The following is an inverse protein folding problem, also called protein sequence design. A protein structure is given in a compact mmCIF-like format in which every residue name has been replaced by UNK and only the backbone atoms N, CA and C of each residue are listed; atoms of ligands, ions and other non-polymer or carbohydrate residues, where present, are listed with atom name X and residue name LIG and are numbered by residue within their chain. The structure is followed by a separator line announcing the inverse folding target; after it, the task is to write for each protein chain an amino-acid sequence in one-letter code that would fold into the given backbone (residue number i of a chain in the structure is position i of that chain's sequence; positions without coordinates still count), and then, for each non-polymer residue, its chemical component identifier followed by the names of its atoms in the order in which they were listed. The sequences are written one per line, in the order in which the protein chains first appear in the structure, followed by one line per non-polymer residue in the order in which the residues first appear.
data_IF_945524954855
#
_entry.id   IF_945524954855
#
_cell.length_a   1.000
_cell.length_b   1.000
_cell.length_c   1.000
_cell.angle_alpha   90.00
_cell.angle_beta   90.00
_cell.angle_gamma   90.00
#
_symmetry.space_group_name_H-M   'P 1'
#
loop_
_entity.id
_entity.type
_entity.pdbx_description
1 polymer ?
#
# COMPACT_ATOMS: atom_id res chain seq x y z
N UNK A 1 -47.36 0.07 0.25
CA UNK A 1 -46.88 0.08 1.68
C UNK A 1 -45.65 -0.06 2.08
N UNK A 2 -44.91 -0.77 1.42
CA UNK A 2 -43.29 -0.75 2.24
C UNK A 2 -42.18 0.23 2.19
N UNK A 3 -42.40 1.19 1.42
CA UNK A 3 -41.27 2.29 0.91
C UNK A 3 -41.21 3.06 1.78
N UNK A 4 -42.53 3.79 2.48
CA UNK A 4 -42.57 4.71 3.66
C UNK A 4 -42.03 4.14 4.62
N UNK A 5 -42.55 2.81 5.00
CA UNK A 5 -41.29 2.43 6.13
C UNK A 5 -39.72 2.61 6.13
N UNK A 6 -39.27 2.53 5.23
CA UNK A 6 -38.06 2.22 4.83
C UNK A 6 -37.17 3.79 5.05
N UNK A 7 -37.97 5.23 4.58
CA UNK A 7 -37.24 6.07 4.17
C UNK A 7 -37.55 6.89 5.51
N UNK A 8 -38.49 6.31 6.79
CA UNK A 8 -38.78 6.49 8.27
C UNK A 8 -37.79 6.30 8.82
N UNK A 9 -37.16 4.88 9.14
CA UNK A 9 -36.00 4.45 9.47
C UNK A 9 -34.88 5.14 9.02
N UNK A 10 -34.44 5.33 7.89
CA UNK A 10 -33.45 5.67 7.66
C UNK A 10 -33.35 7.68 7.79
N UNK A 11 -34.59 8.35 7.97
CA UNK A 11 -34.52 9.32 8.80
C UNK A 11 -34.25 9.35 9.94
N UNK A 12 -34.72 8.94 10.81
CA UNK A 12 -35.00 8.46 12.14
C UNK A 12 -33.57 8.30 12.46
N UNK A 13 -32.49 7.76 11.84
CA UNK A 13 -30.80 7.10 12.25
C UNK A 13 -30.21 8.52 12.13
N UNK A 14 -30.53 9.46 10.85
CA UNK A 14 -29.89 10.58 10.63
C UNK A 14 -30.16 11.68 11.47
N UNK A 15 -31.57 11.57 12.20
CA UNK A 15 -31.39 12.46 13.73
C UNK A 15 -31.12 12.33 14.52
N UNK A 16 -31.20 11.29 15.11
CA UNK A 16 -30.38 10.52 16.20
C UNK A 16 -28.63 10.48 15.93
N UNK A 17 -28.51 10.31 15.02
CA UNK A 17 -27.14 10.56 14.73
C UNK A 17 -26.47 12.34 14.82
N UNK A 18 -27.25 13.11 14.24
CA UNK A 18 -27.47 14.61 14.50
C UNK A 18 -27.40 15.07 15.59
N UNK A 19 -28.37 14.75 16.84
CA UNK A 19 -28.57 14.71 17.96
C UNK A 19 -27.42 14.60 19.02
N UNK A 20 -26.79 13.49 18.82
CA UNK A 20 -25.75 13.02 19.34
C UNK A 20 -24.57 13.48 19.10
N UNK A 21 -24.09 13.84 17.74
CA UNK A 21 -23.26 15.39 17.28
C UNK A 21 -23.52 16.26 18.16
N UNK A 22 -24.56 16.95 18.39
CA UNK A 22 -25.03 17.73 19.19
C UNK A 22 -24.66 18.52 20.74
N UNK A 23 -25.04 16.91 21.19
CA UNK A 23 -24.70 16.26 22.42
C UNK A 23 -23.51 16.86 22.75
N UNK A 24 -22.51 16.19 22.25
CA UNK A 24 -21.44 15.77 22.47
C UNK A 24 -20.06 16.94 22.02
N UNK A 25 -20.88 17.95 21.31
CA UNK A 25 -20.60 19.60 21.31
C UNK A 25 -20.93 20.18 22.01
N UNK A 26 -22.19 20.21 23.13
CA UNK A 26 -22.67 20.45 23.94
C UNK A 26 -21.48 20.47 25.62
N UNK A 27 -20.98 18.98 25.65
CA UNK A 27 -20.63 18.60 26.20
C UNK A 27 -19.26 19.06 26.72
N UNK A 28 -19.02 19.05 25.51
CA UNK A 28 -16.97 19.79 25.12
C UNK A 28 -17.00 21.33 25.50
N UNK A 29 -18.38 22.30 25.36
CA UNK A 29 -18.46 23.16 25.75
C UNK A 29 -18.59 23.87 27.23
N UNK A 30 -18.52 22.97 28.34
CA UNK A 30 -19.11 23.14 29.61
C UNK A 30 -17.93 22.53 30.88
N UNK A 31 -16.58 22.35 29.90
CA UNK A 31 -15.23 22.22 31.00
C UNK A 31 -14.05 22.98 30.84
N UNK A 32 -14.67 24.48 30.67
CA UNK A 32 -13.63 25.04 31.24
C UNK A 32 -14.64 26.68 32.30
N UNK A 33 -13.87 26.12 33.55
CA UNK A 33 -14.58 26.81 34.78
C UNK A 33 -13.79 26.21 36.12
N UNK A 34 -12.83 27.15 36.66
CA UNK A 34 -12.81 27.45 38.41
C UNK A 34 -12.68 25.55 39.35
N UNK A 35 -11.46 26.44 40.04
CA UNK A 35 -11.09 25.65 41.16
C UNK A 35 -11.83 26.45 42.59
N UNK A 36 -11.75 25.14 43.65
CA UNK A 36 -12.10 25.36 44.97
C UNK A 36 -12.96 25.43 45.64
N UNK A 37 -13.09 24.80 46.45
CA UNK A 37 -14.33 24.99 47.58
C UNK A 37 -15.22 23.85 47.89
N UNK A 38 -14.94 22.74 48.44
CA UNK A 38 -16.26 22.51 49.51
C UNK A 38 -15.55 21.75 50.17
N UNK A 39 -15.76 21.65 51.81
CA UNK A 39 -15.50 20.73 52.57
C UNK A 39 -16.55 19.68 53.27
N UNK A 40 -16.33 18.73 54.21
CA UNK A 40 -17.46 17.84 54.80
C UNK A 40 -18.60 16.79 53.93
N UNK A 41 -18.69 16.57 54.08
CA UNK A 41 -18.92 15.19 55.10
C UNK A 41 -18.70 13.53 54.50
N UNK A 42 -18.20 12.80 55.15
CA UNK A 42 -18.50 11.72 56.25
C UNK A 42 -17.30 10.81 56.65
N UNK A 43 -16.60 10.98 57.84
CA UNK A 43 -15.68 9.85 58.86
C UNK A 43 -16.38 8.46 58.34
N UNK A 44 -15.45 7.40 58.27
CA UNK A 44 -15.15 6.53 59.31
C UNK A 44 -14.21 5.54 58.78
N UNK A 45 -13.10 5.29 59.59
CA UNK A 45 -12.45 4.60 60.38
C UNK A 45 -11.01 4.08 59.60
N UNK A 46 -9.72 4.66 60.29
CA UNK A 46 -8.15 4.28 59.38
C UNK A 46 -8.39 2.59 60.25
N UNK A 47 -7.74 1.96 59.76
CA UNK A 47 -6.93 0.52 60.52
C UNK A 47 -6.08 0.05 59.21
N UNK A 48 -4.70 0.10 59.87
CA UNK A 48 -3.54 -0.79 59.24
C UNK A 48 -3.08 -1.21 57.76
N UNK A 49 -1.57 -0.08 57.28
CA UNK A 49 -0.63 -0.77 56.91
C UNK A 49 -0.33 -2.29 57.20
N UNK A 50 -0.01 -3.16 56.65
CA UNK A 50 1.04 -4.18 56.70
C UNK A 50 1.37 -4.83 55.75
N UNK A 51 2.70 -4.18 55.80
CA UNK A 51 3.59 -4.95 54.50
C UNK A 51 3.82 -6.41 55.19
N UNK A 52 3.48 -7.94 54.23
CA UNK A 52 4.08 -9.23 54.19
C UNK A 52 4.57 -9.58 52.30
N UNK A 53 5.62 -9.88 52.83
CA UNK A 53 6.92 -10.43 51.59
C UNK A 53 5.72 -11.22 50.55
N UNK A 54 6.45 -11.13 49.48
CA UNK A 54 6.84 -12.21 48.44
C UNK A 54 7.06 -13.55 48.61
N UNK A 55 6.82 -14.33 47.89
CA UNK A 55 7.00 -15.72 47.67
C UNK A 55 7.15 -15.99 45.93
N UNK A 56 8.28 -16.21 45.76
CA UNK A 56 8.55 -17.01 44.40
C UNK A 56 7.82 -18.15 44.63
N UNK A 57 7.59 -18.40 43.10
CA UNK A 57 7.83 -20.08 43.10
C UNK A 57 8.01 -20.08 41.50
N UNK A 58 8.76 -21.06 41.40
CA UNK A 58 9.66 -21.41 39.89
C UNK A 58 8.98 -22.25 38.74
N UNK A 59 8.95 -22.14 37.52
CA UNK A 59 9.13 -22.87 36.59
C UNK A 59 7.70 -23.05 36.04
N UNK A 60 6.93 -23.48 35.25
CA UNK A 60 6.01 -23.89 34.56
C UNK A 60 5.58 -23.61 33.24
N UNK A 61 5.89 -24.66 32.09
CA UNK A 61 5.29 -24.70 30.75
C UNK A 61 4.32 -23.57 30.55
N UNK A 62 4.12 -22.73 29.82
CA UNK A 62 2.90 -22.33 29.21
C UNK A 62 3.22 -21.79 27.91
N UNK A 63 3.00 -22.36 26.56
CA UNK A 63 1.74 -21.21 25.57
C UNK A 63 2.41 -20.34 25.36
N UNK A 64 2.76 -20.25 23.73
CA UNK A 64 2.75 -19.33 22.97
C UNK A 64 0.87 -18.11 22.67
N UNK A 65 0.96 -17.16 23.63
CA UNK A 65 0.04 -16.30 23.48
C UNK A 65 0.20 -15.06 23.49
N UNK A 66 -0.39 -13.92 22.59
CA UNK A 66 -0.19 -12.89 22.68
C UNK A 66 -1.33 -12.20 23.80
N UNK A 67 -0.32 -11.74 25.07
CA UNK A 67 -1.43 -10.89 26.18
C UNK A 67 -0.08 -9.38 26.27
N UNK A 68 -1.03 -8.92 26.78
CA UNK A 68 -0.05 -7.43 26.89
C UNK A 68 0.89 -6.97 28.01
N UNK A 69 1.88 -6.14 27.59
CA UNK A 69 2.87 -5.73 28.90
C UNK A 69 1.83 -4.75 29.64
N UNK A 70 1.74 -4.58 30.90
CA UNK A 70 0.86 -4.00 31.80
C UNK A 70 1.76 -2.31 31.55
N UNK A 71 1.90 -1.57 30.80
CA UNK A 71 2.46 -0.41 31.19
C UNK A 71 1.24 0.81 31.69
N UNK A 72 0.94 1.67 32.51
CA UNK A 72 0.46 2.80 32.57
C UNK A 72 0.84 3.97 32.45
N UNK A 73 0.68 4.57 31.48
CA UNK A 73 0.92 6.32 31.12
C UNK A 73 0.02 6.79 30.49
N UNK A 74 -0.90 7.72 30.36
CA UNK A 74 -1.69 8.17 29.74
C UNK A 74 -1.79 8.46 28.46
N UNK A 75 -3.05 7.46 27.26
CA UNK A 75 -2.75 8.12 26.26
C UNK A 75 -4.25 8.75 25.93
N UNK A 76 -4.24 9.70 25.90
CA UNK A 76 -5.64 10.59 25.37
C UNK A 76 -5.86 10.32 23.83
N UNK A 77 -7.41 9.95 23.81
CA UNK A 77 -8.05 9.86 22.75
C UNK A 77 -7.47 9.36 21.12
N UNK A 78 -7.30 8.20 20.90
CA UNK A 78 -7.47 7.11 19.20
C UNK A 78 -7.33 6.10 19.57
N UNK A 79 -8.94 6.00 20.30
CA UNK A 79 -9.54 4.33 20.17
C UNK A 79 -10.63 4.62 19.97
N UNK A 80 -11.03 5.01 18.55
CA UNK A 80 -12.62 4.69 17.74
C UNK A 80 -12.57 3.74 16.67
N UNK A 81 -13.17 2.27 17.24
CA UNK A 81 -13.80 1.61 16.64
C UNK A 81 -13.40 0.97 14.78
N UNK A 82 -12.85 0.03 14.61
CA UNK A 82 -12.77 -0.97 13.57
C UNK A 82 -14.27 -0.66 12.21
N UNK A 83 -15.26 -1.15 13.50
CA UNK A 83 -16.47 -1.04 12.50
C UNK A 83 -17.02 0.43 11.98
N UNK A 84 -16.36 1.79 12.95
CA UNK A 84 -16.90 2.60 11.94
C UNK A 84 -16.06 3.22 11.06
N UNK A 85 -14.74 3.01 11.34
CA UNK A 85 -13.65 2.92 9.97
C UNK A 85 -14.16 2.38 8.66
N UNK A 86 -14.15 0.72 8.88
CA UNK A 86 -14.43 -0.22 7.53
C UNK A 86 -15.84 0.33 7.35
N UNK A 87 -16.94 0.57 7.93
CA UNK A 87 -18.30 1.46 7.53
C UNK A 87 -17.88 2.82 6.79
N UNK A 88 -17.09 3.46 7.24
CA UNK A 88 -16.67 4.87 6.57
C UNK A 88 -15.94 4.72 5.18
N UNK A 89 -15.33 3.80 5.13
CA UNK A 89 -14.49 3.01 4.18
C UNK A 89 -15.51 2.97 2.88
N UNK A 90 -16.50 1.86 3.48
CA UNK A 90 -17.27 1.09 2.66
C UNK A 90 -18.68 2.49 2.48
N UNK A 91 -18.83 3.14 3.52
CA UNK A 91 -20.01 4.54 3.09
C UNK A 91 -19.55 5.66 2.77
N UNK A 92 -18.37 6.00 2.61
CA UNK A 92 -17.52 6.67 1.88
C UNK A 92 -17.13 6.91 0.41
N UNK A 93 -17.04 5.51 -0.20
CA UNK A 93 -16.75 5.18 -1.42
C UNK A 93 -15.24 5.86 -1.46
N UNK A 94 -14.44 5.90 -0.94
CA UNK A 94 -12.85 6.45 -1.11
C UNK A 94 -12.00 5.38 -0.36
N UNK A 95 -11.65 4.56 -1.97
CA UNK A 95 -10.89 3.83 -1.51
C UNK A 95 -9.55 4.35 -1.65
N UNK A 96 -9.48 4.18 0.14
CA UNK A 96 -7.91 5.04 0.79
C UNK A 96 -7.25 3.38 1.09
N UNK A 97 -6.17 3.18 1.11
CA UNK A 97 -5.39 2.39 2.25
C UNK A 97 -5.50 3.08 3.55
N UNK A 98 -6.17 1.77 4.23
CA UNK A 98 -6.29 2.77 5.87
C UNK A 98 -4.72 2.95 6.41
N UNK A 99 -3.17 2.67 6.20
CA UNK A 99 -2.57 3.57 6.29
C UNK A 99 -1.53 3.50 5.12
N UNK A 100 -1.06 4.47 4.82
CA UNK A 100 0.21 4.72 3.84
C UNK A 100 1.66 5.15 4.68
N UNK A 101 2.41 4.02 4.57
CA UNK A 101 3.61 4.67 5.30
C UNK A 101 5.10 4.80 4.22
N UNK A 102 6.04 5.76 4.82
CA UNK A 102 7.02 6.76 4.02
C UNK A 102 7.82 6.33 4.63
N UNK A 103 8.86 5.13 4.16
CA UNK A 103 10.15 4.87 4.48
C UNK A 103 11.14 6.19 3.77
N UNK A 104 11.63 6.74 5.10
CA UNK A 104 12.11 7.74 4.62
C UNK A 104 13.18 7.83 5.50
N UNK A 105 14.72 8.18 4.92
CA UNK A 105 16.17 8.52 6.00
C UNK A 105 15.48 9.54 6.83
N UNK A 106 16.26 9.60 8.09
CA UNK A 106 15.28 10.69 8.70
C UNK A 106 16.31 12.29 8.45
N UNK A 107 17.45 11.89 7.87
CA UNK A 107 17.85 13.43 7.65
C UNK A 107 17.96 13.76 6.18
N UNK A 108 17.33 13.20 5.53
CA UNK A 108 16.48 13.71 4.50
C UNK A 108 15.18 14.44 4.28
N UNK A 109 14.96 15.13 5.39
CA UNK A 109 14.23 16.37 5.50
C UNK A 109 13.81 16.69 4.11
N UNK A 110 14.30 17.22 3.19
CA UNK A 110 14.03 17.55 1.80
C UNK A 110 13.07 16.80 1.24
N UNK A 111 13.36 15.56 1.12
CA UNK A 111 12.25 14.34 0.97
C UNK A 111 10.94 14.35 1.58
N UNK A 112 11.20 14.09 3.16
CA UNK A 112 9.95 14.47 3.50
C UNK A 112 9.17 15.34 3.98
N UNK A 113 9.64 16.88 3.68
CA UNK A 113 9.31 18.08 3.21
C UNK A 113 8.46 17.63 2.09
N UNK A 114 9.30 17.30 0.85
CA UNK A 114 8.73 17.11 -0.50
C UNK A 114 6.89 16.56 -0.66
N UNK A 115 7.14 15.13 -0.14
CA UNK A 115 5.78 14.39 0.27
C UNK A 115 5.07 14.69 1.45
N UNK A 116 5.26 15.72 1.93
CA UNK A 116 4.29 15.99 3.26
C UNK A 116 3.99 16.83 2.24
N UNK A 117 4.03 17.32 1.38
CA UNK A 117 3.41 18.82 0.57
C UNK A 117 2.41 18.31 -0.44
N UNK A 118 2.99 17.00 -1.44
CA UNK A 118 2.62 16.27 -2.26
C UNK A 118 1.65 15.80 -1.67
N UNK A 119 0.95 15.15 -0.70
CA UNK A 119 0.08 14.43 -0.38
C UNK A 119 -0.72 15.48 0.54
N UNK A 120 -0.56 16.42 1.11
CA UNK A 120 -1.85 17.47 1.64
C UNK A 120 -2.28 18.00 0.21
N UNK A 121 -1.49 18.51 -0.78
CA UNK A 121 -1.78 18.78 -2.28
C UNK A 121 -3.09 17.85 -2.84
N UNK A 122 -2.48 16.42 -2.58
CA UNK A 122 -3.36 15.22 -3.10
C UNK A 122 -4.48 14.45 -2.20
N UNK A 123 -4.39 15.37 -0.80
CA UNK A 123 -5.39 14.83 0.31
C UNK A 123 -4.82 13.08 0.54
N UNK A 124 -4.41 12.71 0.77
CA UNK A 124 -3.18 11.55 1.16
C UNK A 124 -2.85 11.97 2.34
N UNK A 125 -2.82 10.89 3.43
CA UNK A 125 -2.79 10.94 4.20
C UNK A 125 -1.30 10.05 4.71
N UNK A 126 -0.39 10.60 5.35
CA UNK A 126 0.69 9.65 5.23
C UNK A 126 1.52 9.49 6.99
N UNK A 127 1.99 8.82 7.12
CA UNK A 127 2.66 7.94 8.05
C UNK A 127 4.39 8.02 7.93
N UNK A 128 5.05 9.06 8.64
CA UNK A 128 6.51 8.48 8.10
C UNK A 128 7.02 7.17 8.84
N UNK A 129 7.88 6.55 8.34
CA UNK A 129 8.96 5.04 9.43
C UNK A 129 9.96 5.71 8.90
N UNK A 130 10.97 5.20 9.64
CA UNK A 130 12.41 6.02 9.64
C UNK A 130 13.11 4.91 9.09
N UNK A 131 13.63 5.14 7.71
CA UNK A 131 15.12 4.32 7.13
C UNK A 131 15.70 4.10 7.88
N UNK A 132 16.37 3.41 7.84
CA UNK A 132 18.02 2.61 8.34
C UNK A 132 19.10 2.65 7.04
N UNK A 133 20.20 3.16 7.78
CA UNK A 133 21.68 3.06 7.25
C UNK A 133 22.37 1.45 7.87
N UNK A 134 22.41 0.85 6.53
CA UNK A 134 22.98 -0.27 6.84
C UNK A 134 24.41 -0.25 7.71
N UNK A 135 25.05 0.34 7.86
CA UNK A 135 25.92 0.64 8.96
C UNK A 135 25.40 0.50 10.30
N UNK A 136 24.14 0.98 10.30
CA UNK A 136 23.65 0.66 11.66
C UNK A 136 22.97 -0.67 11.95
N UNK A 137 22.83 -1.25 11.11
CA UNK A 137 22.76 -3.00 11.24
C UNK A 137 23.72 -4.22 11.47
N UNK A 138 23.39 -4.62 12.84
CA UNK A 138 24.77 -5.70 13.07
C UNK A 138 24.80 -6.62 11.91
N UNK A 139 25.92 -7.29 11.77
CA UNK A 139 25.73 -8.63 10.82
C UNK A 139 24.89 -9.67 11.48
N UNK A 140 24.71 -10.00 13.79
CA UNK A 140 23.80 -10.62 14.07
C UNK A 140 22.49 -10.52 13.94
N UNK A 141 22.04 -9.70 13.13
CA UNK A 141 20.45 -9.05 12.95
C UNK A 141 20.37 -9.46 11.59
N UNK A 142 20.86 -9.66 11.02
CA UNK A 142 20.47 -10.12 9.22
C UNK A 142 20.26 -12.04 9.59
N UNK A 143 19.33 -12.28 8.60
CA UNK A 143 18.39 -13.27 8.53
C UNK A 143 19.49 -14.49 8.21
N UNK A 144 19.75 -15.75 8.07
CA UNK A 144 20.77 -17.09 7.95
C UNK A 144 20.46 -16.83 6.64
N UNK A 145 21.64 -17.39 5.60
CA UNK A 145 21.62 -18.12 4.50
C UNK A 145 22.79 -17.34 3.59
N UNK A 146 23.29 -17.75 2.30
CA UNK A 146 24.27 -17.40 1.20
C UNK A 146 23.12 -16.36 0.66
N UNK A 147 24.03 -14.97 1.15
CA UNK A 147 23.60 -13.79 0.68
C UNK A 147 24.44 -13.64 -1.22
N UNK A 148 23.02 -13.21 -2.04
CA UNK A 148 24.11 -12.84 -3.10
C UNK A 148 25.11 -11.72 -3.00
N UNK A 149 25.90 -11.44 -3.57
CA UNK A 149 27.38 -10.43 -3.87
C UNK A 149 26.11 -8.75 -3.88
N UNK A 150 25.19 -8.47 -4.25
CA UNK A 150 24.76 -7.50 -4.45
C UNK A 150 23.69 -6.92 -3.37
N UNK A 151 23.67 -7.77 -2.40
CA UNK A 151 23.07 -7.77 -1.25
C UNK A 151 24.23 -6.62 -0.05
N UNK A 152 25.32 -7.67 -0.25
CA UNK A 152 26.40 -7.07 0.82
C UNK A 152 26.37 -5.42 0.37
N UNK A 153 25.80 -4.49 -0.15
CA UNK A 153 25.79 -2.90 -0.39
C UNK A 153 25.20 -2.72 1.08
N UNK A 154 25.85 -1.67 2.08
CA UNK A 154 24.75 -1.28 3.10
C UNK A 154 23.84 -0.36 2.81
N UNK A 155 23.67 0.07 1.73
CA UNK A 155 22.52 0.72 1.44
C UNK A 155 21.49 -0.40 0.95
N UNK A 156 21.99 -1.45 0.41
CA UNK A 156 20.55 -2.77 0.51
C UNK A 156 20.20 -3.61 1.45
N UNK A 157 20.79 -3.75 2.78
CA UNK A 157 20.80 -4.11 4.24
C UNK A 157 19.49 -2.86 4.78
N UNK A 158 19.73 -1.50 4.77
CA UNK A 158 19.79 -0.82 5.39
C UNK A 158 18.06 -0.51 4.88
N UNK A 159 17.76 -0.79 3.50
CA UNK A 159 16.51 -0.79 2.37
C UNK A 159 15.77 -2.17 3.13
N UNK A 160 16.11 -2.87 3.27
CA UNK A 160 15.44 -4.13 3.64
C UNK A 160 15.16 -4.08 5.23
N UNK A 161 15.75 -3.69 6.10
CA UNK A 161 16.04 -3.76 7.79
C UNK A 161 14.43 -2.75 7.73
N UNK A 162 14.85 -1.26 7.04
CA UNK A 162 13.38 -0.30 6.82
C UNK A 162 12.26 -0.85 6.24
N UNK A 163 12.17 -1.77 5.83
CA UNK A 163 10.97 -2.36 5.16
C UNK A 163 10.27 -3.27 6.41
N UNK A 164 11.40 -3.82 7.03
CA UNK A 164 10.90 -4.73 7.78
C UNK A 164 10.52 -4.60 9.01
N UNK A 165 10.89 -3.05 9.61
CA UNK A 165 10.06 -2.36 10.56
C UNK A 165 8.75 -2.57 10.37
N UNK A 166 8.38 -1.67 9.13
CA UNK A 166 6.73 -1.38 8.58
C UNK A 166 6.63 -2.56 8.50
N UNK A 167 6.61 -3.65 8.00
CA UNK A 167 6.07 -5.10 7.79
C UNK A 167 5.51 -5.23 9.64
N UNK A 168 6.45 -4.87 10.68
CA UNK A 168 6.37 -5.14 11.88
C UNK A 168 4.91 -4.37 12.54
N UNK A 169 4.83 -3.49 12.05
CA UNK A 169 4.00 -2.62 12.41
C UNK A 169 2.31 -3.22 12.20
N UNK A 170 2.17 -3.97 11.06
CA UNK A 170 1.62 -5.01 10.56
C UNK A 170 0.99 -6.17 11.13
N UNK A 171 1.90 -6.92 11.52
CA UNK A 171 1.93 -8.11 11.93
C UNK A 171 0.73 -8.23 13.12
N UNK A 172 0.71 -7.40 13.98
CA UNK A 172 -0.48 -7.55 14.61
C UNK A 172 -1.65 -6.55 14.94
N UNK A 173 -3.12 -7.01 14.90
CA UNK A 173 -4.20 -5.99 15.15
C UNK A 173 -4.05 -5.65 16.06
N UNK A 174 -4.24 -5.91 17.28
CA UNK A 174 -4.03 -5.63 18.59
C UNK A 174 -3.17 -4.70 19.01
N UNK A 175 -1.98 -4.33 18.41
CA UNK A 175 -1.19 -3.47 18.51
C UNK A 175 -1.36 -2.38 18.02
N UNK A 176 -1.18 -2.28 16.45
CA UNK A 176 -1.70 -1.00 15.82
C UNK A 176 -3.00 -0.82 15.37
N UNK A 177 -3.75 -2.07 15.18
CA UNK A 177 -4.91 -1.92 14.35
C UNK A 177 -4.83 -1.82 13.35
N UNK A 178 -3.62 -2.37 12.57
CA UNK A 178 -3.38 -2.20 11.21
C UNK A 178 -3.86 -3.60 10.23
N UNK A 179 -4.87 -3.64 9.02
CA UNK A 179 -4.97 -5.03 8.65
C UNK A 179 -4.31 -4.16 6.85
N UNK A 180 -4.15 -3.58 6.50
CA UNK A 180 -3.55 -3.09 4.87
C UNK A 180 -3.17 -1.63 5.15
N UNK A 181 -1.38 -1.91 4.62
CA UNK A 181 -0.87 -0.04 4.20
C UNK A 181 -0.72 -0.56 2.75
N UNK A 182 -0.27 0.67 2.48
CA UNK A 182 0.79 1.33 1.17
C UNK A 182 2.14 1.65 1.66
N UNK A 183 3.09 1.22 1.26
CA UNK A 183 4.48 1.47 1.85
C UNK A 183 5.30 1.80 0.66
N UNK A 184 5.86 3.34 0.97
CA UNK A 184 6.19 4.15 0.00
C UNK A 184 7.54 4.68 0.32
N UNK A 185 8.41 4.53 -1.28
CA UNK A 185 9.62 4.93 -0.73
C UNK A 185 9.54 6.58 -0.84
N UNK A 186 10.55 7.54 -0.81
CA UNK A 186 10.53 9.06 -0.69
C UNK A 186 11.19 9.63 -2.14
N UNK A 187 11.46 9.01 -2.56
CA UNK A 187 12.08 9.73 -3.94
C UNK A 187 10.51 9.53 -4.81
N UNK A 188 9.72 9.29 -4.92
CA UNK A 188 8.14 8.63 -5.79
C UNK A 188 7.81 10.44 -6.09
N UNK A 189 7.02 10.01 -6.92
CA UNK A 189 5.73 10.86 -7.71
C UNK A 189 4.66 10.23 -7.95
N UNK A 190 3.83 10.55 -8.32
CA UNK A 190 2.32 10.42 -8.52
C UNK A 190 1.69 11.22 -9.27
N UNK A 191 0.36 11.03 -10.26
CA UNK A 191 -0.69 11.67 -10.74
C UNK A 191 -1.42 12.39 -9.48
N UNK A 192 -1.87 13.54 -10.17
CA UNK A 192 -2.85 14.37 -9.10
C UNK A 192 -4.47 13.88 -8.98
N UNK A 193 -4.42 12.51 -10.12
CA UNK A 193 -5.74 11.89 -10.12
C UNK A 193 -5.35 10.82 -9.58
N UNK A 194 -4.60 10.60 -8.39
CA UNK A 194 -4.54 9.18 -8.13
C UNK A 194 -4.98 8.68 -6.87
N UNK A 195 -6.36 9.01 -6.18
CA UNK A 195 -7.38 8.81 -5.69
C UNK A 195 -8.11 7.93 -6.95
N UNK A 196 -8.84 8.82 -8.22
CA UNK A 196 -9.20 8.14 -9.00
C UNK A 196 -8.20 6.85 -9.37
N UNK A 197 -7.50 6.64 -9.63
CA UNK A 197 -6.83 5.53 -9.78
C UNK A 197 -6.77 4.16 -8.57
N UNK A 198 -6.54 4.66 -7.57
CA UNK A 198 -6.85 3.94 -6.40
C UNK A 198 -8.09 3.47 -6.72
N UNK A 199 -9.29 4.07 -6.86
CA UNK A 199 -10.74 3.96 -6.99
C UNK A 199 -10.63 2.05 -8.29
N UNK A 200 -10.18 2.99 -9.35
CA UNK A 200 -10.26 1.69 -10.65
C UNK A 200 -9.32 0.46 -9.98
N UNK A 201 -8.36 0.61 -9.78
CA UNK A 201 -7.41 -0.25 -9.18
C UNK A 201 -7.94 -1.06 -8.80
N UNK A 202 -8.80 -0.45 -7.28
CA UNK A 202 -9.72 -1.30 -6.00
C UNK A 202 -10.97 -2.45 -7.08
N UNK A 203 -11.38 -1.86 -8.06
CA UNK A 203 -12.46 -2.27 -8.42
C UNK A 203 -11.74 -3.63 -9.51
N UNK A 204 -10.56 -3.77 -9.68
CA UNK A 204 -9.50 -4.28 -10.98
C UNK A 204 -9.09 -5.36 -9.56
N UNK A 205 -9.13 -5.24 -8.86
CA UNK A 205 -8.07 -5.99 -7.65
C UNK A 205 -8.96 -6.96 -6.75
N UNK A 206 -10.36 -6.48 -6.25
CA UNK A 206 -11.41 -6.93 -6.32
C UNK A 206 -11.68 -8.09 -7.18
N UNK A 207 -11.80 -8.16 -8.45
CA UNK A 207 -12.11 -8.90 -9.62
C UNK A 207 -10.95 -9.98 -9.43
N UNK A 208 -9.70 -9.72 -9.21
CA UNK A 208 -8.57 -11.03 -8.96
C UNK A 208 -8.43 -11.36 -7.63
N UNK A 209 -8.93 -10.79 -6.68
CA UNK A 209 -8.73 -11.43 -5.76
C UNK A 209 -9.75 -12.20 -5.11
N UNK A 210 -11.17 -11.74 -5.06
CA UNK A 210 -12.40 -12.18 -3.99
C UNK A 210 -12.81 -13.44 -5.29
N UNK A 211 -13.59 -14.36 -4.35
CA UNK A 211 -14.80 -14.96 -4.58
C UNK A 211 -15.18 -14.53 -5.72
N UNK A 212 -15.81 -15.46 -6.44
CA UNK A 212 -16.89 -15.28 -8.04
C UNK A 212 -18.25 -15.36 -6.76
N UNK A 213 -19.25 -14.26 -7.27
CA UNK A 213 -20.36 -14.25 -6.95
C UNK A 213 -21.12 -15.68 -6.63
N UNK A 214 -21.21 -16.00 -8.56
CA UNK A 214 -22.11 -17.10 -8.52
C UNK A 214 -21.24 -18.53 -8.08
N UNK A 215 -19.72 -18.41 -8.07
CA UNK A 215 -19.19 -20.09 -7.13
C UNK A 215 -18.55 -18.89 -6.00
N UNK A 216 -18.83 -19.41 -5.02
CA UNK A 216 -17.21 -18.75 -3.64
C UNK A 216 -16.31 -19.65 -3.66
N UNK A 217 -16.43 -21.01 -4.44
CA UNK A 217 -15.39 -21.65 -3.92
C UNK A 217 -13.99 -21.52 -5.32
N UNK A 218 -14.36 -20.36 -6.27
CA UNK A 218 -13.73 -20.14 -7.28
C UNK A 218 -13.38 -18.59 -7.48
N UNK A 219 -11.78 -17.89 -7.85
CA UNK A 219 -11.83 -16.97 -8.20
C UNK A 219 -11.80 -16.99 -9.89
N UNK A 220 -11.68 -15.69 -10.53
CA UNK A 220 -11.46 -15.22 -11.85
C UNK A 220 -10.27 -15.59 -12.11
N UNK A 221 -8.87 -15.53 -11.28
CA UNK A 221 -7.52 -15.83 -11.93
C UNK A 221 -8.05 -17.56 -12.20
N UNK A 222 -8.34 -18.01 -11.58
CA UNK A 222 -8.74 -19.72 -11.52
C UNK A 222 -9.12 -20.38 -12.62
N UNK A 223 -9.84 -19.98 -13.14
CA UNK A 223 -10.28 -20.27 -14.83
C UNK A 223 -8.97 -19.53 -16.09
N UNK A 224 -7.77 -19.12 -15.55
CA UNK A 224 -6.63 -18.75 -16.61
C UNK A 224 -6.00 -19.33 -16.29
N UNK A 225 -5.63 -20.86 -16.11
CA UNK A 225 -4.39 -20.93 -15.40
C UNK A 225 -3.71 -21.34 -16.75
N UNK A 226 -2.04 -21.53 -16.36
CA UNK A 226 -1.01 -21.67 -17.68
C UNK A 226 -1.10 -22.89 -18.17
N UNK A 227 -1.83 -23.03 -19.57
CA UNK A 227 -1.32 -23.93 -20.24
C UNK A 227 -0.43 -23.75 -21.72
N UNK A 228 0.58 -24.78 -21.64
CA UNK A 228 1.36 -24.11 -22.55
C UNK A 228 0.67 -24.54 -23.91
N UNK A 229 0.18 -24.91 -24.00
CA UNK A 229 -0.55 -25.35 -25.35
C UNK A 229 -1.72 -23.85 -25.60
N UNK A 230 -2.31 -23.31 -24.72
CA UNK A 230 -2.81 -22.23 -24.93
C UNK A 230 -1.94 -20.49 -24.94
N UNK A 231 -0.66 -20.16 -24.74
CA UNK A 231 0.27 -20.19 -25.02
C UNK A 231 0.43 -18.95 -26.71
N UNK A 232 -0.39 -18.12 -26.21
CA UNK A 232 -0.22 -17.27 -28.06
C UNK A 232 -1.53 -17.54 -28.99
N UNK A 233 -2.48 -18.28 -28.32
CA UNK A 233 -3.75 -18.41 -29.02
C UNK A 233 -5.25 -17.91 -28.91
N UNK A 234 -4.99 -16.98 -27.76
CA UNK A 234 -6.23 -15.53 -27.42
C UNK A 234 -5.54 -14.69 -26.79
N UNK A 235 -6.26 -13.56 -26.55
CA UNK A 235 -5.93 -12.45 -25.44
C UNK A 235 -6.08 -13.22 -24.46
N UNK A 236 -5.31 -13.20 -23.29
CA UNK A 236 -5.80 -13.45 -21.81
C UNK A 236 -6.14 -12.13 -21.05
N UNK A 237 -6.59 -11.64 -22.09
CA UNK A 237 -6.98 -10.34 -21.47
C UNK A 237 -8.95 -10.12 -21.05
N UNK A 238 -8.97 -9.32 -20.05
CA UNK A 238 -10.56 -9.44 -20.15
C UNK A 238 -10.78 -7.73 -19.45
N UNK A 239 -12.12 -6.97 -20.06
CA UNK A 239 -12.55 -5.78 -19.62
C UNK A 239 -12.86 -5.85 -18.11
N UNK A 240 -12.77 -4.54 -17.37
CA UNK A 240 -12.87 -4.78 -15.71
C UNK A 240 -14.85 -4.88 -15.93
N UNK A 241 -15.23 -4.54 -17.00
CA UNK A 241 -17.12 -3.94 -17.18
C UNK A 241 -17.47 -5.31 -17.46
N UNK A 242 -16.97 -6.17 -18.26
CA UNK A 242 -17.24 -7.35 -18.97
C UNK A 242 -16.84 -8.52 -17.79
N UNK A 243 -15.83 -8.02 -16.93
CA UNK A 243 -15.05 -9.10 -15.84
C UNK A 243 -16.44 -9.53 -15.06
N UNK A 244 -16.75 -11.12 -14.19
CA UNK A 244 -17.90 -11.46 -13.72
C UNK A 244 -17.96 -10.59 -12.31
N UNK A 245 -19.44 -10.17 -11.54
CA UNK A 245 -19.22 -9.67 -10.20
C UNK A 245 -18.84 -10.92 -9.12
N UNK A 246 -18.00 -10.68 -8.60
CA UNK A 246 -17.43 -11.04 -7.63
C UNK A 246 -18.07 -10.33 -5.67
N UNK A 247 -18.05 -11.10 -4.93
CA UNK A 247 -18.18 -10.97 -2.97
C UNK A 247 -17.69 -9.72 -3.10
N UNK A 248 -18.13 -8.61 -2.42
CA UNK A 248 -18.09 -7.65 -1.86
C UNK A 248 -16.83 -7.70 -0.62
N UNK A 249 -15.90 -7.12 -0.84
CA UNK A 249 -15.10 -7.43 0.43
C UNK A 249 -15.59 -7.03 1.40
N UNK A 250 -14.76 -7.19 2.59
CA UNK A 250 -15.27 -6.81 4.17
C UNK A 250 -13.98 -5.94 4.80
N UNK A 251 -13.09 -6.18 4.46
CA UNK A 251 -12.05 -6.29 4.96
C UNK A 251 -11.19 -4.97 4.65
N UNK A 252 -10.87 -4.65 3.24
CA UNK A 252 -10.28 -3.85 2.16
C UNK A 252 -10.69 -3.50 1.33
N UNK A 253 -11.00 -2.33 1.02
CA UNK A 253 -11.54 -1.79 -0.92
C UNK A 253 -10.93 -2.70 -1.87
N UNK A 254 -9.77 -3.02 -1.63
CA UNK A 254 -8.75 -3.91 -2.52
C UNK A 254 -9.31 -5.02 -2.24
N UNK A 255 -9.76 -6.34 -1.91
CA UNK A 255 -10.07 -7.28 -1.79
C UNK A 255 -9.36 -7.78 -0.20
N UNK A 256 -9.81 -8.99 0.35
CA UNK A 256 -9.71 -9.43 1.52
C UNK A 256 -8.67 -10.52 1.87
N UNK A 257 -8.32 -11.52 0.46
CA UNK A 257 -7.14 -12.46 0.54
C UNK A 257 -6.07 -11.70 -0.27
N UNK A 258 -5.76 -10.80 -0.66
CA UNK A 258 -4.49 -10.73 -1.04
C UNK A 258 -2.98 -10.57 0.01
N UNK A 259 -1.77 -10.76 -0.81
CA UNK A 259 -0.89 -10.89 0.04
C UNK A 259 0.09 -9.40 0.03
N UNK A 260 0.26 -8.72 -1.59
CA UNK A 260 0.86 -7.73 -1.86
C UNK A 260 0.15 -7.70 -3.34
N UNK A 261 -0.31 -5.50 -3.12
CA UNK A 261 -0.38 -5.32 -4.67
C UNK A 261 0.92 -4.14 -4.86
N UNK A 262 1.02 -4.96 -5.88
CA UNK A 262 2.46 -4.10 -6.25
C UNK A 262 1.97 -2.71 -7.44
N UNK A 263 2.36 -1.57 -6.98
CA UNK A 263 1.70 0.03 -7.37
C UNK A 263 2.45 0.59 -8.00
N UNK A 264 4.08 0.47 -7.68
CA UNK A 264 4.93 1.54 -8.26
C UNK A 264 6.25 0.96 -8.25
N UNK A 265 6.45 0.54 -9.34
CA UNK A 265 7.61 -0.50 -9.63
C UNK A 265 8.24 -0.23 -10.81
N UNK A 266 9.86 -0.34 -11.15
CA UNK A 266 10.22 0.27 -12.49
C UNK A 266 9.61 -0.46 -13.78
N UNK A 267 9.20 -1.70 -13.88
CA UNK A 267 8.88 -2.25 -14.87
C UNK A 267 8.52 -3.58 -14.56
N UNK A 268 7.63 -4.61 -15.59
CA UNK A 268 7.06 -5.24 -14.87
C UNK A 268 6.43 -6.10 -16.73
N UNK A 269 6.24 -7.75 -16.39
CA UNK A 269 5.86 -8.43 -18.12
C UNK A 269 4.77 -9.10 -17.72
N UNK A 270 4.10 -9.25 -18.54
CA UNK A 270 2.54 -9.84 -18.63
C UNK A 270 2.64 -11.38 -18.13
N UNK A 271 1.39 -12.02 -17.28
CA UNK A 271 1.97 -13.38 -17.49
C UNK A 271 1.99 -14.47 -18.59
N UNK A 272 1.52 -13.96 -19.24
CA UNK A 272 1.60 -15.26 -20.47
C UNK A 272 2.91 -14.86 -21.23
N UNK A 273 4.07 -13.91 -20.61
CA UNK A 273 5.55 -13.69 -21.28
C UNK A 273 6.41 -14.85 -20.81
N UNK A 274 5.52 -15.70 -19.59
CA UNK A 274 6.14 -15.67 -18.41
C UNK A 274 7.48 -16.89 -19.02
N UNK A 275 7.48 -17.97 -20.10
CA UNK A 275 8.31 -18.87 -20.94
C UNK A 275 9.46 -18.27 -21.56
N UNK A 276 9.45 -16.90 -21.99
CA UNK A 276 10.59 -16.50 -22.91
C UNK A 276 11.45 -15.78 -21.94
N UNK A 277 11.45 -15.73 -20.57
CA UNK A 277 12.07 -15.07 -19.88
C UNK A 277 13.55 -15.15 -19.16
N UNK A 278 14.52 -14.56 -19.65
CA UNK A 278 15.69 -14.66 -18.83
C UNK A 278 16.39 -14.42 -17.52
N UNK A 279 15.31 -13.81 -16.69
CA UNK A 279 15.52 -13.20 -15.62
C UNK A 279 14.66 -13.44 -14.33
N UNK A 280 12.89 -14.26 -14.88
CA UNK A 280 12.14 -14.27 -13.97
C UNK A 280 13.00 -15.65 -13.18
N UNK A 281 11.97 -16.06 -12.50
CA UNK A 281 11.70 -17.57 -11.31
C UNK A 281 11.11 -18.29 -13.19
N UNK A 282 11.41 -19.65 -13.55
CA UNK A 282 11.13 -20.10 -14.45
C UNK A 282 9.61 -20.57 -14.22
N UNK A 283 9.50 -20.69 -12.68
CA UNK A 283 7.71 -20.95 -12.09
C UNK A 283 6.76 -20.11 -13.05
N UNK A 284 6.00 -21.13 -13.60
CA UNK A 284 4.40 -20.55 -13.98
C UNK A 284 3.99 -19.45 -13.36
N UNK A 285 3.12 -18.67 -13.84
CA UNK A 285 2.18 -18.05 -12.90
C UNK A 285 1.19 -18.65 -12.62
N UNK A 286 0.30 -17.96 -11.38
CA UNK A 286 -1.20 -18.94 -10.46
C UNK A 286 -1.69 -18.74 -12.03
N UNK A 287 -2.08 -17.36 -12.56
CA UNK A 287 -2.68 -16.85 -13.54
C UNK A 287 -2.11 -16.39 -14.90
N UNK A 288 -2.99 -16.64 -15.81
CA UNK A 288 -2.67 -15.56 -17.29
C UNK A 288 -3.76 -14.43 -17.66
N UNK A 289 -4.24 -14.30 -16.39
CA UNK A 289 -5.58 -13.24 -16.60
C UNK A 289 -4.44 -12.06 -16.16
N UNK A 290 -4.89 -11.11 -17.57
CA UNK A 290 -4.61 -9.56 -17.52
C UNK A 290 -5.98 -8.82 -17.70
N UNK A 291 -6.19 -8.18 -16.34
CA UNK A 291 -7.73 -7.26 -16.63
C UNK A 291 -7.22 -5.83 -17.00
N UNK A 292 -7.95 -5.54 -18.13
CA UNK A 292 -7.64 -4.24 -18.48
C UNK A 292 -9.28 -3.24 -17.96
N UNK A 293 -8.13 -2.11 -17.53
CA UNK A 293 -9.10 -0.65 -17.22
C UNK A 293 -8.91 0.02 -18.59
N UNK A 294 -9.65 0.50 -19.37
CA UNK A 294 -9.76 1.29 -20.60
C UNK A 294 -10.36 2.20 -20.36
N UNK A 295 -10.29 3.88 -21.29
CA UNK A 295 -10.21 4.60 -21.10
C UNK A 295 -9.81 5.84 -19.49
N UNK A 296 -8.52 5.61 -19.29
CA UNK A 296 -7.98 6.20 -18.15
C UNK A 296 -6.77 7.13 -18.63
N UNK A 297 -7.55 8.26 -18.30
CA UNK A 297 -6.72 9.47 -18.83
C UNK A 297 -5.47 9.71 -18.23
N UNK A 298 -4.94 8.65 -17.09
CA UNK A 298 -3.46 8.99 -16.35
C UNK A 298 -2.75 8.10 -16.79
N UNK A 299 -2.96 7.40 -17.65
CA UNK A 299 -1.99 6.69 -18.80
C UNK A 299 -1.52 7.32 -19.84
N UNK A 300 -0.49 7.54 -20.28
CA UNK A 300 0.06 7.93 -20.86
C UNK A 300 -0.53 7.12 -22.78
N UNK A 301 -0.56 7.83 -23.48
CA UNK A 301 -0.36 6.97 -25.43
C UNK A 301 0.85 6.37 -25.05
N UNK A 302 0.64 4.73 -26.06
CA UNK A 302 1.99 3.99 -25.86
C UNK A 302 3.31 4.53 -26.39
N UNK A 303 3.62 5.66 -27.36
CA UNK A 303 4.62 5.85 -27.34
C UNK A 303 5.48 6.59 -26.18
N UNK A 304 4.40 6.65 -25.37
CA UNK A 304 5.47 7.53 -23.99
C UNK A 304 5.34 6.27 -22.87
N UNK A 305 4.96 4.98 -23.27
CA UNK A 305 5.15 3.87 -21.94
C UNK A 305 6.45 3.33 -22.10
N UNK A 306 7.35 4.15 -21.51
CA UNK A 306 9.07 3.35 -21.39
C UNK A 306 9.43 2.86 -19.83
N UNK A 307 10.28 1.71 -19.59
CA UNK A 307 10.57 1.37 -18.66
C UNK A 307 11.70 2.64 -17.43
N UNK A 308 12.16 3.24 -18.68
CA UNK A 308 13.20 4.55 -17.91
C UNK A 308 13.29 5.07 -18.76
N UNK A 309 13.76 6.12 -18.93
CA UNK A 309 13.90 7.65 -19.34
C UNK A 309 14.89 7.08 -20.82
N UNK A 310 16.10 6.27 -20.89
CA UNK A 310 16.77 5.85 -22.29
C UNK A 310 15.84 4.65 -22.39
N UNK A 311 14.80 4.02 -21.87
CA UNK A 311 14.56 2.95 -22.55
C UNK A 311 14.35 3.32 -24.42
N UNK A 312 15.08 2.67 -25.22
CA UNK A 312 15.00 2.38 -26.39
C UNK A 312 13.57 2.10 -27.07
N UNK A 313 12.76 1.05 -26.41
CA UNK A 313 11.61 0.75 -26.53
C UNK A 313 10.31 1.04 -25.31
N UNK A 314 9.11 0.82 -26.21
CA UNK A 314 8.24 1.05 -25.05
C UNK A 314 8.03 -0.34 -24.33
N UNK A 315 7.36 -0.52 -23.42
CA UNK A 315 7.27 -2.00 -22.81
C UNK A 315 6.28 -2.58 -23.32
N UNK A 316 6.18 -4.00 -23.53
CA UNK A 316 5.32 -4.55 -24.44
C UNK A 316 4.20 -4.66 -24.41
N UNK A 317 3.08 -4.75 -23.23
CA UNK A 317 1.93 -3.96 -22.95
C UNK A 317 1.72 -2.99 -23.40
N UNK A 318 2.00 -2.28 -23.88
CA UNK A 318 1.63 -0.18 -24.56
C UNK A 318 1.33 -0.50 -25.85
N UNK A 319 1.76 -1.69 -26.61
CA UNK A 319 1.28 -2.14 -27.72
C UNK A 319 0.13 -3.17 -28.17
N UNK A 320 -0.08 -3.60 -27.12
CA UNK A 320 -1.20 -4.88 -26.92
C UNK A 320 -2.54 -4.35 -26.71
N UNK A 321 -2.39 -3.23 -26.28
CA UNK A 321 -3.93 -2.63 -25.98
C UNK A 321 -4.41 -1.27 -26.33
N UNK A 322 -5.66 -1.18 -26.56
CA UNK A 322 -5.99 0.03 -27.14
C UNK A 322 -4.75 1.12 -26.28
N UNK A 323 -5.12 2.94 -26.46
CA UNK A 323 -4.13 4.08 -26.25
C UNK A 323 -4.87 4.03 -24.31
N UNK A 324 -4.32 4.87 -23.30
CA UNK A 324 -5.16 5.03 -22.42
C UNK A 324 -5.20 3.47 -21.55
N UNK A 325 -4.93 2.61 -21.73
CA UNK A 325 -5.78 1.33 -21.15
C UNK A 325 -4.40 0.93 -19.84
N UNK A 326 -4.85 0.74 -18.65
CA UNK A 326 -4.30 0.11 -17.63
C UNK A 326 -4.41 -1.20 -17.81
N UNK A 327 -3.54 -2.27 -17.05
CA UNK A 327 -3.66 -3.46 -17.29
C UNK A 327 -3.46 -4.19 -15.51
N UNK A 328 -3.74 -4.62 -14.87
CA UNK A 328 -3.67 -5.47 -13.64
C UNK A 328 -4.18 -6.87 -13.66
N UNK A 329 -2.54 -7.58 -13.24
CA UNK A 329 -2.01 -8.92 -13.65
C UNK A 329 -1.36 -9.24 -12.62
N UNK A 330 -0.93 -10.40 -12.41
CA UNK A 330 -0.14 -11.11 -11.59
C UNK A 330 1.36 -10.57 -11.88
N UNK A 331 2.30 -10.06 -10.88
CA UNK A 331 3.58 -9.31 -10.83
C UNK A 331 4.39 -10.59 -11.73
N UNK A 332 5.48 -10.46 -12.10
CA UNK A 332 6.05 -11.00 -13.25
C UNK A 332 7.59 -10.39 -13.39
N UNK A 333 8.59 -10.45 -13.31
CA UNK A 333 9.72 -9.42 -13.57
C UNK A 333 9.66 -8.31 -12.89
N UNK A 334 9.52 -8.31 -12.23
CA UNK A 334 8.71 -6.35 -11.45
C UNK A 334 10.28 -6.40 -10.39
N UNK A 335 10.56 -5.02 -10.66
CA UNK A 335 11.88 -4.69 -10.33
C UNK A 335 11.72 -3.06 -9.50
N UNK A 336 12.29 -2.66 -8.41
CA UNK A 336 11.76 -1.42 -7.78
C UNK A 336 11.13 -1.94 -7.21
N UNK A 337 10.49 -1.06 -5.68
CA UNK A 337 9.98 -1.11 -4.64
C UNK A 337 9.38 0.14 -4.26
N UNK A 338 9.39 1.32 -5.36
CA UNK A 338 8.57 3.02 -5.20
C UNK A 338 7.20 2.86 -4.35
N UNK A 339 6.37 1.67 -4.63
CA UNK A 339 5.09 1.65 -4.13
C UNK A 339 4.88 0.67 -3.94
N UNK A 340 4.27 -0.02 -2.83
CA UNK A 340 3.96 -1.94 -2.66
C UNK A 340 2.73 -1.63 -1.63
N UNK A 341 1.41 -2.36 -1.59
CA UNK A 341 0.54 -2.37 -0.44
C UNK A 341 0.78 -4.02 0.07
N UNK A 342 0.73 -4.12 1.32
CA UNK A 342 0.57 -5.33 1.67
C UNK A 342 -0.52 -5.04 3.05
N UNK A 343 -1.20 -6.57 3.10
CA UNK A 343 -2.43 -6.70 3.92
C UNK A 343 -1.43 -7.67 5.33
N UNK A 344 -2.13 -7.82 6.07
CA UNK A 344 -2.07 -8.44 7.61
C UNK A 344 -0.77 -9.34 7.16
N UNK A 345 -1.85 -10.65 6.51
CA UNK A 345 -1.31 -11.87 5.78
C UNK A 345 -0.03 -12.06 5.45
N UNK A 346 -0.34 -11.06 4.19
CA UNK A 346 1.11 -10.80 3.10
C UNK A 346 2.28 -10.75 3.88
N UNK A 347 1.94 -9.51 5.26
CA UNK A 347 2.96 -8.85 6.62
C UNK A 347 3.85 -9.59 6.87
N UNK A 348 3.04 -11.00 7.56
CA UNK A 348 3.03 -12.29 8.42
C UNK A 348 4.31 -13.23 7.32
N UNK A 349 3.80 -13.59 6.18
CA UNK A 349 4.48 -14.15 5.47
C UNK A 349 5.90 -13.67 4.87
N UNK A 350 5.76 -12.06 4.21
CA UNK A 350 7.17 -11.54 4.16
C UNK A 350 8.01 -11.50 5.87
N UNK A 351 7.68 -11.03 6.86
CA UNK A 351 8.54 -10.95 7.95
C UNK A 351 8.42 -12.61 8.36
N UNK A 352 8.05 -14.02 8.07
CA UNK A 352 8.95 -14.90 7.73
C UNK A 352 9.65 -15.24 6.85
N UNK A 353 9.46 -15.09 5.71
CA UNK A 353 10.65 -15.09 4.85
C UNK A 353 11.79 -14.77 4.88
N UNK A 354 11.76 -13.32 5.02
CA UNK A 354 12.77 -12.49 4.89
C UNK A 354 13.24 -12.18 6.79
N UNK A 355 12.34 -12.18 7.18
CA UNK A 355 13.07 -11.91 8.68
C UNK A 355 13.62 -13.17 9.78
N UNK A 356 13.32 -14.69 8.91
CA UNK A 356 13.43 -15.59 9.92
C UNK A 356 14.14 -16.41 8.91
N UNK A 357 13.73 -16.81 7.53
CA UNK A 357 14.18 -18.05 6.67
C UNK A 357 15.59 -17.43 6.14
N UNK A 358 15.59 -16.16 5.29
CA UNK A 358 16.73 -15.85 4.21
C UNK A 358 16.27 -14.61 3.21
N UNK A 359 17.52 -13.77 4.06
CA UNK A 359 17.45 -13.07 2.54
C UNK A 359 18.57 -12.80 1.49
N UNK A 360 18.22 -13.38 0.24
CA UNK A 360 19.24 -13.76 -1.30
C UNK A 360 19.24 -12.85 -1.88
N UNK A 361 18.45 -11.69 -2.34
CA UNK A 361 19.06 -10.66 -3.20
C UNK A 361 18.33 -9.35 -2.55
N UNK A 362 18.55 -7.64 -3.04
CA UNK A 362 18.46 -6.89 -3.02
C UNK A 362 16.58 -7.01 -2.67
N UNK A 363 15.90 -5.86 -2.26
CA UNK A 363 14.39 -5.94 -1.10
C UNK A 363 13.66 -5.87 -2.47
N UNK A 364 13.90 -5.35 -3.33
CA UNK A 364 12.80 -5.89 -4.51
C UNK A 364 12.80 -6.82 -5.67
N UNK A 365 14.00 -7.54 -6.06
CA UNK A 365 14.10 -8.86 -6.12
C UNK A 365 13.44 -9.76 -5.49
N UNK A 366 13.79 -9.72 -4.01
CA UNK A 366 13.05 -10.51 -3.20
C UNK A 366 11.95 -10.55 -2.95
N UNK A 367 10.77 -9.32 -3.08
CA UNK A 367 9.59 -9.32 -3.41
C UNK A 367 9.31 -10.11 -4.50
N UNK A 368 9.90 -9.49 -5.44
CA UNK A 368 9.33 -10.29 -6.80
C UNK A 368 9.39 -11.38 -6.72
N UNK A 369 10.57 -12.11 -6.18
CA UNK A 369 10.76 -13.67 -6.15
C UNK A 369 9.69 -14.20 -4.97
N UNK A 370 9.63 -13.32 -4.27
CA UNK A 370 7.89 -13.92 -3.42
C UNK A 370 7.18 -13.96 -4.15
N UNK A 371 6.45 -13.24 -4.31
CA UNK A 371 5.10 -13.11 -5.69
C UNK A 371 5.32 -13.76 -6.51
N UNK A 372 6.16 -14.42 -7.31
CA UNK A 372 6.46 -15.30 -8.17
C UNK A 372 6.94 -17.15 -7.72
N UNK A 373 6.62 -16.34 -6.42
CA UNK A 373 6.82 -17.99 -5.74
C UNK A 373 7.77 -18.79 -5.51
N UNK A 374 8.92 -18.22 -5.62
CA UNK A 374 10.39 -19.07 -5.37
C UNK A 374 10.59 -19.54 -4.31
N UNK A 375 10.08 -19.05 -3.10
CA UNK A 375 10.41 -19.36 -1.48
C UNK A 375 9.37 -20.42 -1.01
N UNK A 376 8.33 -21.19 -2.07
CA UNK A 376 6.89 -21.54 -1.04
C UNK A 376 7.83 -23.15 -1.56
N UNK A 377 7.51 -23.65 -0.27
CA UNK A 377 7.05 -25.21 -0.09
C UNK A 377 6.38 -26.08 -0.92
N UNK A 378 6.82 -27.21 -1.28
CA UNK A 378 5.76 -28.35 -2.37
C UNK A 378 4.13 -28.26 -1.78
N UNK A 379 3.84 -27.81 -0.50
CA UNK A 379 2.70 -27.95 -0.14
C UNK A 379 1.76 -26.55 0.65
N UNK A 380 2.94 -25.64 0.22
CA UNK A 380 2.43 -24.01 0.71
C UNK A 380 1.91 -23.68 -0.80
N UNK A 381 0.60 -22.31 -0.02
CA UNK A 381 -0.26 -21.92 -1.75
C UNK A 381 0.75 -20.50 -2.02
N UNK A 382 0.88 -20.52 -3.04
CA UNK A 382 1.42 -19.81 -3.99
C UNK A 382 0.59 -18.01 -2.83
N UNK A 383 1.84 -16.97 -2.42
CA UNK A 383 1.09 -15.64 -2.33
C UNK A 383 0.28 -15.03 -3.51
N UNK A 384 -0.63 -14.38 -2.62
CA UNK A 384 -1.92 -13.77 -3.90
C UNK A 384 -1.34 -12.08 -4.18
N UNK A 385 -0.84 -11.88 -5.32
CA UNK A 385 -0.12 -10.74 -5.62
C UNK A 385 -0.95 -10.30 -6.85
N UNK A 386 -1.04 -9.52 -6.83
CA UNK A 386 -1.36 -8.16 -7.72
C UNK A 386 -0.65 -6.98 -8.42
N UNK A 387 -0.34 -6.65 -9.42
CA UNK A 387 0.65 -5.44 -10.15
C UNK A 387 -0.35 -4.46 -10.87
N UNK A 388 0.18 -3.79 -11.52
CA UNK A 388 -0.43 -3.06 -12.59
C UNK A 388 0.45 -2.12 -14.00
N UNK A 389 0.19 -2.29 -15.08
CA UNK A 389 1.02 -1.26 -15.91
C UNK A 389 0.29 -0.75 -16.49
N UNK A 390 0.70 0.91 -16.96
CA UNK A 390 1.66 1.26 -16.27
C UNK A 390 2.05 1.27 -14.47
N UNK A 391 2.69 1.45 -14.07
CA UNK A 391 2.40 1.56 -12.28
C UNK A 391 1.38 2.53 -12.28
N UNK A 392 1.01 3.09 -10.87
CA UNK A 392 0.56 4.39 -10.30
C UNK A 392 1.23 4.88 -9.74
N UNK A 393 2.47 4.65 -9.39
CA UNK A 393 3.57 5.86 -8.64
C UNK A 393 5.06 5.19 -8.93
N UNK A 394 5.67 6.40 -9.28
CA UNK A 394 7.12 6.04 -10.09
C UNK A 394 8.08 6.78 -9.06
N UNK A 395 9.33 6.76 -9.83
CA UNK A 395 10.39 7.02 -8.51
C UNK A 395 10.42 8.98 -9.79
N UNK A 396 10.86 9.46 -9.19
CA UNK A 396 10.93 11.11 -9.78
C UNK A 396 12.25 11.37 -9.52
N UNK A 397 12.73 12.23 -10.72
CA UNK A 397 14.25 12.53 -10.95
C UNK A 397 14.10 13.90 -10.88
N UNK A 398 15.03 14.11 -9.82
CA UNK A 398 14.88 15.59 -9.59
C UNK A 398 16.69 16.70 -9.05
N UNK A 399 17.52 15.53 -9.84
CA UNK A 399 18.84 15.70 -9.49
C UNK A 399 19.45 15.49 -7.85
N UNK A 400 20.04 14.01 -7.99
CA UNK A 400 20.67 13.65 -6.62
C UNK A 400 20.80 12.56 -6.68
N UNK A 401 21.46 11.71 -5.99
CA UNK A 401 22.18 10.34 -5.66
C UNK A 401 21.23 9.74 -4.94
N UNK A 402 21.13 8.13 -5.39
CA UNK A 402 20.44 6.94 -4.76
C UNK A 402 21.06 6.94 -3.39
N UNK A 403 20.65 6.59 -2.43
CA UNK A 403 20.83 6.13 -0.89
C UNK A 403 20.91 5.08 -0.86
N UNK A 404 21.26 4.13 -1.67
CA UNK A 404 20.62 2.76 -1.98
C UNK A 404 22.26 1.86 -2.34
N UNK A 405 22.19 2.60 -4.05
CA UNK A 405 23.06 2.19 -4.67
C UNK A 405 23.27 3.12 -5.88
N UNK A 406 24.61 2.38 -6.78
CA UNK A 406 25.36 3.68 -7.53
C UNK A 406 24.44 3.65 -8.72
N UNK A 407 23.14 3.14 -9.13
CA UNK A 407 22.13 3.56 -10.15
C UNK A 407 21.45 4.86 -10.22
N UNK A 408 22.52 5.88 -11.57
CA UNK A 408 22.23 6.45 -12.54
C UNK A 408 22.18 7.81 -12.27
N UNK A 409 21.64 8.20 -10.90
CA UNK A 409 21.38 9.58 -10.63
C UNK A 409 22.42 11.11 -11.07
N UNK A 410 22.94 10.88 -11.07
CA UNK A 410 24.76 11.74 -11.34
C UNK A 410 25.11 12.55 -12.78
N UNK A 411 24.25 11.61 -13.27
CA UNK A 411 24.29 12.16 -14.82
C UNK A 411 22.84 12.91 -15.32
N UNK A 412 21.71 11.96 -14.62
CA UNK A 412 20.56 12.38 -15.43
C UNK A 412 20.28 14.36 -14.83
N UNK A 413 20.66 14.87 -16.04
CA UNK A 413 20.04 16.41 -15.31
C UNK A 413 18.30 16.84 -15.10
N UNK A 414 17.28 16.04 -15.97
CA UNK A 414 16.06 16.21 -16.74
C UNK A 414 15.60 15.85 -15.25
N UNK A 415 14.06 16.72 -14.96
CA UNK A 415 13.19 16.49 -14.12
C UNK A 415 12.10 16.26 -14.39
N UNK A 416 11.64 15.23 -13.90
CA UNK A 416 9.92 14.49 -13.71
C UNK A 416 10.06 13.32 -13.71
N UNK A 417 9.24 12.41 -13.82
CA UNK A 417 8.68 11.25 -13.62
C UNK A 417 8.23 10.36 -14.96
N UNK A 418 8.47 9.72 -15.34
CA UNK A 418 8.67 8.23 -16.15
C UNK A 418 6.53 8.25 -15.97
N UNK A 419 5.83 7.92 -17.51
CA UNK A 419 4.53 7.53 -17.16
C UNK A 419 3.11 7.75 -16.32
N UNK A 420 4.23 9.57 -15.60
CA UNK A 420 3.22 10.32 -14.97
C UNK A 420 2.61 11.40 -15.63
N UNK A 421 1.30 11.39 -16.25
CA UNK A 421 0.84 12.85 -17.19
C UNK A 421 1.13 14.07 -16.10
N UNK A 422 0.14 14.00 -14.96
CA UNK A 422 0.12 15.08 -14.13
C UNK A 422 1.27 14.86 -13.11
N UNK A 423 2.11 15.71 -12.65
CA UNK A 423 3.33 15.19 -11.50
C UNK A 423 2.74 16.03 -10.48
N UNK A 424 2.16 15.07 -9.16
CA UNK A 424 2.23 15.61 -8.14
C UNK A 424 3.88 17.01 -7.75
N UNK A 425 4.70 16.36 -7.26
CA UNK A 425 5.96 16.24 -7.41
C UNK A 425 6.50 18.07 -8.51
N UNK A 426 6.37 17.96 -10.02
CA UNK A 426 6.75 19.27 -11.06
C UNK A 426 5.57 20.10 -10.62
N UNK A 427 4.21 20.14 -10.29
CA UNK A 427 3.32 20.65 -10.12
C UNK A 427 2.87 21.19 -8.88
N UNK A 428 4.00 20.64 -7.49
CA UNK A 428 3.47 21.35 -6.69
C UNK A 428 3.52 22.59 -6.29
N UNK A 429 4.15 23.40 -6.78
CA UNK A 429 4.05 25.21 -6.82
C UNK A 429 2.56 25.66 -6.94
N UNK A 430 2.32 25.06 -8.45
CA UNK A 430 0.83 25.53 -8.50
C UNK A 430 -0.06 24.74 -8.12
N UNK A 431 -0.09 23.66 -7.35
CA UNK A 431 -1.27 22.69 -6.30
C UNK A 431 -1.10 23.64 -5.35
N UNK A 432 -0.11 23.86 -4.77
CA UNK A 432 -0.12 24.54 -3.49
C UNK A 432 -0.97 26.27 -3.36
N UNK A 433 -0.96 26.85 -4.59
CA UNK A 433 -1.25 28.17 -4.87
C UNK A 433 -2.78 28.23 -5.35
N UNK A 434 -3.45 26.82 -5.34
CA UNK A 434 -5.05 27.26 -5.83
C UNK A 434 -5.99 27.40 -4.78
N UNK A 435 -6.70 27.64 -5.82
CA UNK A 435 -7.87 27.71 -4.45
C UNK A 435 -8.55 26.55 -4.04
N UNK A 436 -9.12 26.66 -2.54
CA UNK A 436 -9.53 26.02 -1.42
C UNK A 436 -10.91 25.53 -2.12
N UNK A 437 -11.62 25.70 -3.13
CA UNK A 437 -12.50 25.62 -3.40
C UNK A 437 -12.31 24.70 -4.77
N UNK A 438 -11.35 24.49 -5.66
CA UNK A 438 -10.60 24.05 -6.95
C UNK A 438 -10.75 22.43 -6.03
N UNK A 439 -11.14 21.37 -6.99
CA UNK A 439 -10.89 20.24 -6.35
C UNK A 439 -9.95 19.30 -6.61
N UNK A 440 -9.04 18.63 -5.73
CA UNK A 440 -7.58 17.91 -5.98
C UNK A 440 -7.48 17.20 -7.07
N UNK A 441 -8.19 16.56 -7.53
CA UNK A 441 -8.32 16.15 -9.21
C UNK A 441 -8.22 17.15 -10.05
N UNK A 442 -8.57 18.20 -10.06
CA UNK A 442 -8.72 19.03 -11.19
C UNK A 442 -7.00 19.31 -11.83
N UNK A 443 -6.86 19.11 -12.89
CA UNK A 443 -5.64 19.29 -14.05
C UNK A 443 -5.20 20.71 -14.66
N UNK A 444 -6.47 21.48 -14.68
CA UNK A 444 -6.79 23.07 -15.48
C UNK A 444 -5.20 23.72 -14.82
N UNK A 445 -4.47 24.43 -15.72
CA UNK A 445 -3.41 24.64 -15.36
C UNK A 445 -2.00 24.28 -15.22
N UNK A 446 -2.43 22.72 -14.80
CA UNK A 446 -0.84 22.24 -14.66
C UNK A 446 -0.32 21.45 -16.01
N UNK A 447 1.08 21.16 -15.38
CA UNK A 447 1.77 20.93 -16.66
C UNK A 447 1.66 19.16 -16.88
N UNK A 448 0.70 18.98 -18.07
CA UNK A 448 0.95 17.50 -18.24
C UNK A 448 2.16 17.55 -19.43
N UNK A 449 2.97 16.29 -18.66
CA UNK A 449 4.58 15.83 -18.83
C UNK A 449 4.41 15.01 -20.35
N UNK A 450 3.22 13.91 -20.26
CA UNK A 450 3.32 13.06 -21.27
C UNK A 450 1.80 13.42 -21.97
N UNK A 451 1.77 14.50 -22.86
CA UNK A 451 0.63 14.75 -23.68
C UNK A 451 0.52 14.09 -24.93
N UNK A 452 -1.00 13.92 -25.41
CA UNK A 452 -0.96 12.51 -26.45
C UNK A 452 -0.46 13.38 -27.99
N UNK A 453 -0.23 14.48 -28.13
CA UNK A 453 0.22 15.25 -29.42
C UNK A 453 1.70 15.89 -29.46
N UNK A 454 2.49 15.76 -27.73
CA UNK A 454 3.58 16.40 -28.16
C UNK A 454 4.75 15.56 -27.56
N UNK A 455 5.83 15.79 -27.52
CA UNK A 455 7.30 15.13 -27.05
C UNK A 455 6.87 15.20 -25.11
N UNK A 456 7.39 14.16 -24.93
CA UNK A 456 7.77 14.58 -23.55
C UNK A 456 8.73 15.19 -22.77
N UNK A 457 8.78 15.42 -21.49
CA UNK A 457 10.06 15.97 -21.36
C UNK A 457 11.66 15.11 -21.55
N UNK A 458 11.71 14.39 -21.59
CA UNK A 458 12.76 13.66 -22.05
C UNK A 458 13.24 13.07 -23.53
#
# INVERSE_FOLDING_TARGET
MSYRRRFSALLVLIFTFLLYLQVARRNARTNHGSTEVFNQTLGVSRSRVRTLALPRPSLGSGSLHCFPAYFRANVSAKKQNKWIFTLIIIISGKPQFQEIFVVNLPERTDRRDAMALMAAATGLELTFADGVRGANVLEKALPPGQRNKNIQSMGAIGSWRAHMNVLQRLRCPVQENITTALILEDDLDWDVRIKNQFQKFAAASQKFTQPLRHDTRKRLPDQYRPNPEVLGQEPLALSIDDAPLTILPRISPYGDDWDVLWLGHTGGELPSDYATLKYNSNLPPSSLLTLLIPDEDTVPVPRHLKRHPWAKKTEKFASLYPPHTRVVHEPRGNGGVQAYAVSQRGARRLLHQFGIEGLTDLWDISLRDFCEGVFIGKEEEKPICATTNPPMMVQYWGGGDSDIGNIGGGYFRKKGSIMVRYSARLNLKKLLARPSSMAMDDVSGLVDQWPDDGAGPW
#
